data_IF_947463620007
#
_entry.id   IF_947463620007
#
_cell.length_a   1.000
_cell.length_b   1.000
_cell.length_c   1.000
_cell.angle_alpha   90.00
_cell.angle_beta   90.00
_cell.angle_gamma   90.00
#
_symmetry.space_group_name_H-M   'P 1'
#
loop_
_entity.id
_entity.type
_entity.pdbx_description
1 polymer ?
#
# COMPACT_ATOMS: atom_id res chain seq x y z
N UNK A 1 -12.55 6.86 -24.42
CA UNK A 1 -13.22 6.28 -23.45
C UNK A 1 -12.21 4.17 -22.57
N UNK A 2 -11.59 3.40 -24.07
CA UNK A 2 -10.91 2.68 -22.97
C UNK A 2 -9.48 2.71 -22.75
N UNK A 3 -8.90 3.82 -23.61
CA UNK A 3 -7.62 4.32 -23.72
C UNK A 3 -7.21 5.15 -22.13
N UNK A 4 -8.47 5.60 -22.08
CA UNK A 4 -8.30 6.58 -20.80
C UNK A 4 -8.24 5.99 -19.52
N UNK A 5 -8.82 4.37 -19.62
CA UNK A 5 -9.14 3.55 -18.17
C UNK A 5 -7.73 2.84 -18.25
N UNK A 6 -7.27 2.17 -19.18
CA UNK A 6 -6.02 1.47 -18.91
C UNK A 6 -4.74 2.26 -19.08
N UNK A 7 -4.77 3.64 -19.12
CA UNK A 7 -3.66 4.77 -19.03
C UNK A 7 -3.97 5.01 -17.09
N UNK A 8 -4.82 4.70 -16.81
CA UNK A 8 -4.86 4.97 -15.39
C UNK A 8 -4.80 3.79 -14.34
N UNK A 9 -5.46 3.00 -14.97
CA UNK A 9 -4.64 1.54 -14.10
C UNK A 9 -3.68 0.82 -14.44
N UNK A 10 -2.63 1.22 -15.49
CA UNK A 10 -1.23 1.19 -15.74
C UNK A 10 -0.62 2.22 -14.59
N UNK A 11 -1.42 3.29 -14.81
CA UNK A 11 -0.07 4.38 -13.89
C UNK A 11 -0.78 4.04 -11.95
N UNK A 12 -1.91 3.84 -11.80
CA UNK A 12 -1.73 3.58 -10.47
C UNK A 12 -1.05 2.28 -10.40
N UNK A 13 -1.13 0.99 -11.40
CA UNK A 13 -0.15 -0.42 -10.17
C UNK A 13 1.15 0.51 -10.66
N UNK A 14 1.65 0.73 -11.77
CA UNK A 14 2.90 1.32 -11.46
C UNK A 14 3.29 2.22 -10.12
N UNK A 15 2.21 3.04 -9.63
CA UNK A 15 2.74 4.17 -8.45
C UNK A 15 2.73 2.77 -7.36
N UNK A 16 1.99 2.53 -7.21
CA UNK A 16 1.65 1.31 -5.75
C UNK A 16 2.62 0.15 -6.07
N UNK A 17 3.47 0.15 -7.30
CA UNK A 17 4.26 -0.76 -7.10
C UNK A 17 5.42 -0.58 -6.57
N UNK A 18 5.88 0.88 -6.78
CA UNK A 18 6.87 2.10 -6.08
C UNK A 18 6.85 2.35 -4.87
N UNK A 19 5.64 2.39 -4.34
CA UNK A 19 5.35 3.20 -3.29
C UNK A 19 4.39 1.49 -2.17
N UNK A 20 5.35 0.88 -1.13
CA UNK A 20 4.16 0.26 -0.28
C UNK A 20 3.65 1.04 0.53
N UNK A 21 3.43 2.13 0.93
CA UNK A 21 2.48 2.82 2.17
C UNK A 21 1.39 3.74 0.96
N UNK A 22 1.00 3.40 -0.60
CA UNK A 22 0.41 4.04 -1.16
C UNK A 22 -1.36 3.43 -1.19
N UNK A 23 -2.34 3.88 -1.06
CA UNK A 23 -3.49 3.85 -1.41
C UNK A 23 -3.71 4.95 -2.50
N UNK A 24 -4.53 5.09 -3.68
CA UNK A 24 -4.17 5.93 -4.52
C UNK A 24 -6.03 6.36 -5.11
N UNK A 25 -6.63 7.45 -4.09
CA UNK A 25 -7.86 8.31 -4.75
C UNK A 25 -7.26 9.16 -5.94
N UNK A 26 -8.06 8.64 -6.92
CA UNK A 26 -7.42 9.10 -8.31
C UNK A 26 -9.43 9.93 -9.03
N UNK A 27 -8.71 10.72 -9.68
CA UNK A 27 -10.03 11.71 -10.31
C UNK A 27 -9.84 11.71 -11.61
N UNK A 28 -10.75 11.24 -12.86
CA UNK A 28 -10.63 11.10 -14.67
C UNK A 28 -11.68 12.30 -14.52
N UNK A 29 -11.35 12.92 -15.47
CA UNK A 29 -12.44 13.95 -16.83
C UNK A 29 -12.00 13.43 -17.96
N UNK A 30 -13.84 12.88 -18.22
CA UNK A 30 -13.78 12.99 -19.92
C UNK A 30 -14.65 13.58 -20.16
N UNK A 31 -14.73 14.85 -21.06
CA UNK A 31 -15.46 15.77 -21.27
C UNK A 31 -15.88 16.74 -20.04
N UNK A 32 -17.34 16.56 -20.06
CA UNK A 32 -18.08 16.92 -19.06
C UNK A 32 -18.32 16.27 -17.56
N UNK A 33 -18.02 14.92 -18.07
CA UNK A 33 -17.95 13.99 -16.70
C UNK A 33 -16.90 13.50 -15.89
N UNK A 34 -16.88 13.76 -14.55
CA UNK A 34 -15.95 13.34 -13.91
C UNK A 34 -16.11 11.72 -13.45
N UNK A 35 -15.23 11.26 -12.95
CA UNK A 35 -15.62 9.82 -11.96
C UNK A 35 -14.16 9.62 -10.93
N UNK A 36 -14.64 9.24 -10.04
CA UNK A 36 -13.57 8.69 -8.86
C UNK A 36 -13.00 7.68 -8.93
N UNK A 37 -11.98 7.31 -8.49
CA UNK A 37 -11.55 6.28 -8.58
C UNK A 37 -10.71 5.88 -6.96
N UNK A 38 -10.34 4.68 -6.75
CA UNK A 38 -10.22 4.61 -5.19
C UNK A 38 -9.50 2.82 -6.01
N UNK A 39 -8.12 3.19 -5.69
CA UNK A 39 -6.54 1.90 -5.67
C UNK A 39 -6.24 1.56 -4.40
N UNK A 40 -6.65 -0.19 -4.03
CA UNK A 40 -5.83 -0.54 -3.12
C UNK A 40 -5.48 -1.63 -3.81
N UNK A 41 -4.17 -2.23 -2.92
CA UNK A 41 -4.13 -3.70 -3.66
C UNK A 41 -4.98 -4.55 -3.19
N UNK A 42 -5.93 -4.67 -2.31
CA UNK A 42 -7.15 -5.59 -2.01
C UNK A 42 -8.32 -5.16 -3.32
N UNK A 43 -8.83 -4.10 -3.71
CA UNK A 43 -9.62 -3.83 -4.23
C UNK A 43 -9.48 -2.33 -5.00
N UNK A 44 -10.62 -2.20 -6.73
CA UNK A 44 -10.56 -0.88 -7.20
C UNK A 44 -12.15 -1.04 -6.91
N UNK A 45 -11.96 0.80 -6.87
CA UNK A 45 -13.91 0.84 -7.29
C UNK A 45 -13.67 2.10 -8.05
N UNK A 46 -14.17 2.08 -8.62
CA UNK A 46 -15.12 3.32 -9.85
C UNK A 46 -16.57 4.07 -9.30
N UNK A 47 -16.52 5.35 -9.14
CA UNK A 47 -17.82 6.15 -8.73
C UNK A 47 -18.85 5.89 -10.24
N UNK A 48 -20.07 6.48 -10.14
CA UNK A 48 -20.74 6.50 -11.42
C UNK A 48 -20.62 7.92 -12.06
N UNK A 49 -20.51 7.90 -13.20
CA UNK A 49 -20.07 9.19 -13.84
C UNK A 49 -20.98 11.09 -13.26
N UNK A 50 -20.50 12.08 -13.15
CA UNK A 50 -20.74 12.83 -12.42
C UNK A 50 -20.63 14.15 -12.81
N UNK A 51 -21.31 14.58 -13.35
CA UNK A 51 -21.30 15.97 -15.09
C UNK A 51 -20.64 17.02 -13.99
N UNK A 52 -19.80 17.57 -14.34
CA UNK A 52 -18.89 18.42 -14.04
C UNK A 52 -19.86 20.09 -13.83
N UNK A 53 -20.53 20.37 -14.44
CA UNK A 53 -21.16 21.81 -15.00
C UNK A 53 -22.85 20.82 -14.17
N UNK A 54 -23.49 20.07 -14.66
CA UNK A 54 -24.99 19.37 -14.10
C UNK A 54 -24.70 19.61 -12.47
N UNK A 55 -23.55 19.28 -12.06
CA UNK A 55 -23.50 19.53 -10.14
C UNK A 55 -22.43 19.81 -9.65
N UNK A 56 -22.49 21.01 -9.71
CA UNK A 56 -21.00 21.84 -9.60
C UNK A 56 -20.87 21.60 -7.68
N UNK A 57 -21.91 21.73 -6.83
CA UNK A 57 -21.91 21.31 -5.11
C UNK A 57 -21.68 20.32 -5.30
N UNK A 58 -21.81 18.79 -5.81
CA UNK A 58 -21.09 17.59 -5.59
C UNK A 58 -19.43 17.99 -5.83
N UNK A 59 -19.48 17.95 -7.18
CA UNK A 59 -17.90 17.98 -7.18
C UNK A 59 -17.13 18.89 -6.66
N UNK A 60 -17.80 20.36 -6.06
CA UNK A 60 -16.79 20.79 -5.52
C UNK A 60 -16.72 20.27 -3.58
N UNK A 61 -17.46 19.42 -3.34
CA UNK A 61 -17.50 19.03 -2.22
C UNK A 61 -16.58 17.64 -2.12
N UNK A 62 -16.41 16.86 -2.88
CA UNK A 62 -15.01 15.91 -3.75
C UNK A 62 -14.14 16.57 -3.70
N UNK A 63 -13.59 17.51 -4.17
CA UNK A 63 -12.80 18.29 -4.25
C UNK A 63 -12.19 18.71 -2.66
N UNK A 64 -13.18 19.17 -2.13
CA UNK A 64 -13.15 19.33 -0.54
C UNK A 64 -12.68 18.07 0.06
N UNK A 65 -13.24 17.69 -0.07
CA UNK A 65 -13.04 16.37 0.68
C UNK A 65 -11.43 15.35 0.62
N UNK A 66 -11.22 15.80 -0.68
CA UNK A 66 -9.88 15.52 -0.86
C UNK A 66 -8.70 16.35 -0.16
N UNK A 67 -9.06 17.88 -0.27
CA UNK A 67 -7.89 18.85 0.43
C UNK A 67 -7.99 18.59 1.93
N UNK A 68 -8.94 17.95 2.47
CA UNK A 68 -9.05 18.33 3.44
C UNK A 68 -9.02 16.78 4.26
N UNK A 69 -8.88 15.41 4.08
CA UNK A 69 -8.89 14.03 4.12
C UNK A 69 -7.43 14.24 5.24
N UNK A 70 -7.48 13.12 5.56
CA UNK A 70 -6.23 12.91 6.55
C UNK A 70 -5.66 11.88 5.33
N UNK A 71 -4.37 11.02 6.07
CA UNK A 71 -3.34 10.21 5.21
C UNK A 71 -4.20 8.92 5.11
N UNK A 72 -4.76 8.77 6.70
CA UNK A 72 -6.08 7.66 6.64
C UNK A 72 -6.97 7.66 5.51
N UNK A 73 -7.71 9.28 5.60
CA UNK A 73 -9.08 8.93 4.94
C UNK A 73 -8.61 8.94 3.31
N UNK A 74 -7.86 9.25 3.21
CA UNK A 74 -7.38 8.66 1.90
C UNK A 74 -6.66 7.29 1.36
N UNK A 75 -6.51 6.35 2.65
CA UNK A 75 -5.70 5.12 2.54
C UNK A 75 -4.58 4.93 2.60
N UNK A 76 -3.73 5.94 3.08
CA UNK A 76 -2.49 5.54 3.42
C UNK A 76 -2.35 4.70 4.29
N UNK A 77 -1.29 3.66 4.42
CA UNK A 77 -0.91 3.07 5.22
C UNK A 77 0.15 3.66 6.37
N UNK A 78 -0.67 3.87 7.42
CA UNK A 78 0.25 4.74 8.74
C UNK A 78 0.91 3.83 9.39
N UNK A 79 1.42 2.60 9.20
CA UNK A 79 2.45 2.10 9.95
C UNK A 79 3.15 1.84 9.03
N UNK A 80 3.49 2.59 7.70
CA UNK A 80 4.49 2.91 7.09
C UNK A 80 4.91 4.15 6.50
N UNK A 81 6.16 4.75 6.74
CA UNK A 81 6.52 6.06 6.36
C UNK A 81 7.81 6.15 5.63
N UNK A 82 7.49 7.12 4.75
CA UNK A 82 8.69 7.11 3.76
C UNK A 82 9.82 8.22 4.39
N UNK A 83 10.83 7.85 4.12
CA UNK A 83 12.37 8.77 4.30
C UNK A 83 12.60 9.62 3.57
N UNK A 84 12.60 8.82 1.97
CA UNK A 84 13.71 8.84 0.60
C UNK A 84 12.87 8.44 -0.40
N UNK A 85 12.94 8.29 -1.70
CA UNK A 85 12.51 8.02 -2.80
C UNK A 85 12.57 6.29 -2.54
N UNK A 86 13.46 5.83 -1.75
CA UNK A 86 13.72 4.67 -2.00
C UNK A 86 14.08 3.62 -0.46
N UNK A 87 13.51 4.45 0.34
CA UNK A 87 14.13 4.41 2.27
C UNK A 87 12.78 4.65 3.02
N UNK A 88 12.27 3.42 3.34
CA UNK A 88 11.14 3.42 4.37
C UNK A 88 11.21 3.13 5.83
N UNK A 89 10.38 3.18 6.51
CA UNK A 89 10.42 2.91 7.79
C UNK A 89 8.85 1.82 8.52
N UNK A 90 9.36 1.03 8.48
CA UNK A 90 7.75 -0.02 8.96
C UNK A 90 7.33 0.29 10.32
N UNK A 91 6.22 -0.27 10.65
CA UNK A 91 6.01 -0.37 12.37
C UNK A 91 5.32 -1.68 11.81
N UNK A 92 6.14 -2.70 12.64
CA UNK A 92 5.61 -3.77 13.25
C UNK A 92 5.32 -4.26 14.39
N UNK A 93 3.99 -4.31 14.65
CA UNK A 93 3.89 -4.32 15.81
C UNK A 93 4.02 -3.29 16.68
N UNK A 94 4.92 -3.00 17.84
CA UNK A 94 5.81 -1.97 18.58
C UNK A 94 7.16 -2.14 18.20
N UNK A 95 7.81 -2.41 17.24
CA UNK A 95 8.80 -2.06 16.70
C UNK A 95 9.05 -1.23 15.32
N UNK A 96 9.98 -0.74 15.41
CA UNK A 96 10.38 -0.07 13.84
C UNK A 96 11.47 -0.26 13.03
N UNK A 97 11.29 -0.55 11.72
CA UNK A 97 12.42 -0.73 10.90
C UNK A 97 12.45 -0.11 10.00
N UNK A 98 13.70 0.25 9.38
CA UNK A 98 14.35 1.00 8.46
C UNK A 98 14.86 0.51 6.90
N UNK A 99 14.51 0.16 6.40
CA UNK A 99 14.81 -0.62 4.65
C UNK A 99 16.51 -0.08 4.49
N UNK A 100 16.87 -0.72 4.16
CA UNK A 100 18.22 -0.52 3.66
C UNK A 100 18.94 -0.43 2.01
N UNK A 101 18.00 -2.07 1.65
CA UNK A 101 17.75 -2.02 0.20
C UNK A 101 16.96 -3.25 0.04
N UNK A 102 16.10 -3.89 -1.32
CA UNK A 102 15.47 -4.76 -1.86
C UNK A 102 16.23 -5.73 -1.91
N UNK A 103 16.21 -6.95 -1.48
CA UNK A 103 16.16 -8.33 -1.43
C UNK A 103 15.86 -8.93 -2.56
N UNK A 104 14.50 -8.98 -2.64
CA UNK A 104 13.20 -9.69 -3.41
C UNK A 104 12.41 -9.05 -3.91
N UNK A 105 11.64 -8.59 -4.87
CA UNK A 105 10.41 -8.18 -5.07
C UNK A 105 9.57 -8.94 -6.18
N UNK A 106 8.09 -9.56 -6.31
CA UNK A 106 7.29 -9.82 -7.25
C UNK A 106 6.46 -8.67 -7.15
N UNK A 107 6.67 -7.99 -8.87
CA UNK A 107 5.84 -7.00 -9.39
C UNK A 107 4.70 -7.87 -9.99
N UNK A 108 3.61 -7.76 -9.36
CA UNK A 108 2.35 -8.09 -10.36
C UNK A 108 1.53 -6.91 -11.54
N UNK A 109 1.29 -7.79 -12.55
CA UNK A 109 0.67 -6.93 -13.98
C UNK A 109 -1.00 -6.36 -13.26
N UNK A 110 -1.18 -6.68 -12.11
CA UNK A 110 -2.84 -6.64 -11.63
C UNK A 110 -2.54 -5.96 -10.43
N UNK A 111 -3.57 -4.83 -10.40
CA UNK A 111 -3.70 -3.87 -9.29
C UNK A 111 -3.88 -5.21 -7.87
N UNK A 112 -5.12 -5.60 -8.20
CA UNK A 112 -5.33 -6.76 -6.93
C UNK A 112 -4.98 -7.74 -7.00
N UNK A 113 -3.80 -8.01 -7.03
CA UNK A 113 -2.66 -9.75 -6.92
C UNK A 113 -1.78 -9.65 -5.78
N UNK A 114 -1.37 -10.70 -5.69
CA UNK A 114 -0.70 -11.40 -4.73
C UNK A 114 0.75 -10.33 -4.93
N UNK A 115 1.33 -9.80 -3.71
CA UNK A 115 2.28 -9.27 -3.55
C UNK A 115 3.22 -9.53 -2.54
N UNK A 116 4.77 -9.54 -2.82
CA UNK A 116 5.86 -9.68 -1.90
C UNK A 116 6.66 -8.78 -2.25
N UNK A 117 7.60 -8.13 -0.96
CA UNK A 117 8.51 -7.26 -1.26
C UNK A 117 9.26 -8.06 -0.33
N UNK A 118 10.35 -7.56 -0.13
CA UNK A 118 11.67 -8.48 1.11
C UNK A 118 12.82 -7.17 1.35
N UNK A 119 12.89 -6.82 2.22
CA UNK A 119 13.65 -6.07 2.59
C UNK A 119 14.96 -6.40 3.16
N UNK A 120 16.10 -6.30 2.94
CA UNK A 120 17.09 -5.68 3.92
C UNK A 120 16.68 -4.67 4.84
N UNK A 121 16.28 -4.59 6.44
CA UNK A 121 16.17 -3.95 7.23
C UNK A 121 16.77 -3.68 8.13
N UNK A 122 16.84 -2.60 9.31
CA UNK A 122 17.68 -2.49 10.97
C UNK A 122 16.63 -2.15 11.90
N UNK A 123 16.46 -2.17 12.80
CA UNK A 123 15.62 -1.42 13.87
C UNK A 123 16.00 -0.24 14.51
N UNK A 124 15.22 0.37 14.18
CA UNK A 124 15.05 2.27 14.45
C UNK A 124 14.37 2.40 15.90
N UNK A 125 14.32 3.58 16.53
CA UNK A 125 13.81 4.02 17.67
C UNK A 125 12.29 4.14 17.25
N UNK A 126 11.91 4.71 16.20
CA UNK A 126 10.31 5.36 15.93
C UNK A 126 10.57 5.92 14.48
N UNK A 127 9.72 6.46 13.96
CA UNK A 127 9.46 7.01 12.32
C UNK A 127 10.27 8.49 12.34
N UNK A 128 10.11 9.10 13.75
CA UNK A 128 10.88 10.47 14.27
C UNK A 128 12.15 10.36 14.38
N UNK A 129 12.95 8.94 14.64
CA UNK A 129 14.32 8.86 14.50
C UNK A 129 14.65 7.37 14.04
N UNK A 130 14.67 7.37 12.55
CA UNK A 130 15.20 6.60 11.90
C UNK A 130 16.76 5.83 12.16
N UNK A 131 17.51 6.52 13.18
CA UNK A 131 18.72 5.79 13.49
C UNK A 131 18.63 4.31 14.13
N UNK A 132 19.60 4.03 13.37
CA UNK A 132 19.86 1.63 14.03
C UNK A 132 20.14 2.44 15.00
N UNK A 133 19.46 1.16 15.70
CA UNK A 133 19.32 1.06 17.77
C UNK A 133 21.08 0.31 17.79
N UNK A 134 21.42 0.81 18.97
CA UNK A 134 23.28 0.27 19.47
C UNK A 134 24.08 -0.95 18.88
N UNK A 135 22.53 -1.79 18.84
CA UNK A 135 22.88 -3.03 18.20
C UNK A 135 22.36 -3.65 17.41
N UNK A 136 21.94 -3.03 16.16
CA UNK A 136 20.33 -3.54 15.06
C UNK A 136 21.68 -4.18 14.32
N UNK A 137 20.86 -5.58 14.22
CA UNK A 137 21.70 -6.56 13.06
C UNK A 137 20.27 -6.46 12.09
N UNK A 138 20.51 -6.50 10.76
CA UNK A 138 20.15 -6.57 9.42
C UNK A 138 19.22 -7.72 9.77
N UNK A 139 18.20 -7.47 9.36
CA UNK A 139 17.10 -8.43 9.21
C UNK A 139 16.60 -8.80 8.06
N UNK A 140 16.06 -9.78 7.54
CA UNK A 140 14.69 -9.59 6.39
C UNK A 140 13.13 -9.15 6.77
N UNK A 141 12.59 -8.43 6.44
CA UNK A 141 11.08 -7.58 6.48
C UNK A 141 10.77 -8.02 5.36
N UNK A 142 9.47 -8.76 5.64
CA UNK A 142 8.87 -9.22 4.87
C UNK A 142 7.63 -8.82 4.80
N UNK A 143 7.23 -8.02 3.42
CA UNK A 143 5.72 -6.83 3.53
C UNK A 143 5.17 -8.02 2.10
N UNK A 144 4.20 -8.48 2.75
CA UNK A 144 2.95 -9.24 2.06
C UNK A 144 1.68 -9.04 1.86
N UNK A 145 0.87 -8.80 0.47
CA UNK A 145 -0.16 -8.95 -0.11
C UNK A 145 -0.85 -10.32 0.07
N UNK A 146 -1.97 -10.55 0.71
CA UNK A 146 -2.30 -12.06 1.14
C UNK A 146 -3.60 -12.00 0.77
N UNK A 147 -3.94 -13.16 -0.35
CA UNK A 147 -6.07 -12.41 -0.59
C UNK A 147 -6.14 -12.80 0.82
N UNK A 148 -7.44 -12.26 1.51
CA UNK A 148 -8.31 -12.61 2.24
C UNK A 148 -8.23 -14.31 2.94
N UNK A 149 -8.20 -15.10 2.12
CA UNK A 149 -8.23 -16.46 2.77
C UNK A 149 -6.77 -17.36 2.62
N UNK A 150 -5.87 -16.70 2.85
CA UNK A 150 -4.42 -16.75 2.50
C UNK A 150 -4.40 -17.01 3.77
N UNK A 151 -3.39 -18.09 4.45
CA UNK A 151 -2.79 -17.87 5.98
C UNK A 151 -1.32 -16.78 5.11
N UNK A 152 -1.05 -16.40 6.50
CA UNK A 152 0.34 -15.78 6.44
C UNK A 152 1.69 -16.88 6.51
N UNK A 153 2.36 -16.83 6.52
CA UNK A 153 3.63 -17.79 6.75
C UNK A 153 4.22 -18.05 8.17
N UNK A 154 3.83 -16.84 8.96
CA UNK A 154 3.96 -17.37 10.22
C UNK A 154 2.75 -18.24 11.02
N UNK A 155 1.01 -18.37 10.46
CA UNK A 155 0.54 -19.23 10.80
C UNK A 155 0.68 -20.11 10.53
N UNK A 156 1.23 -20.31 9.20
CA UNK A 156 1.59 -21.74 8.69
C UNK A 156 2.57 -22.74 9.04
N UNK A 157 4.11 -21.86 9.59
CA UNK A 157 4.68 -22.19 10.62
C UNK A 157 4.27 -22.71 11.99
N UNK A 158 3.79 -22.23 12.44
CA UNK A 158 3.02 -22.24 13.97
C UNK A 158 2.28 -23.11 13.62
N UNK A 159 1.53 -23.90 12.68
CA UNK A 159 0.93 -25.09 12.14
C UNK A 159 1.37 -26.00 12.03
N UNK A 160 3.01 -25.72 11.50
CA UNK A 160 3.62 -27.10 11.06
C UNK A 160 4.50 -26.97 12.49
N UNK A 161 5.02 -26.19 13.29
CA UNK A 161 5.41 -26.60 14.41
C UNK A 161 4.74 -27.51 16.13
N UNK A 162 3.36 -26.89 15.86
CA UNK A 162 2.25 -27.64 16.71
C UNK A 162 2.20 -29.17 16.29
N UNK A 163 1.97 -29.13 15.15
CA UNK A 163 1.61 -31.04 14.48
C UNK A 163 2.72 -31.79 14.93
N UNK A 164 4.04 -30.96 14.89
CA UNK A 164 5.64 -31.87 15.13
C UNK A 164 5.64 -32.25 16.67
N UNK A 165 5.00 -31.10 17.29
CA UNK A 165 5.12 -31.58 18.91
C UNK A 165 3.70 -32.54 19.01
N UNK A 166 2.83 -33.04 18.67
CA UNK A 166 1.90 -33.68 18.89
C UNK A 166 2.08 -34.93 18.24
N UNK A 167 2.82 -34.98 17.27
CA UNK A 167 3.33 -36.52 16.36
C UNK A 167 4.77 -37.09 17.35
N UNK A 168 5.21 -36.37 18.40
CA UNK A 168 6.26 -36.68 19.33
C UNK A 168 5.83 -36.84 20.76
#
# INVERSE_FOLDING_TARGET
MLDSRLKIVAAANHIMNEDPGACLPTITIEDDDVSLWCFSRSHSAKSHHVGCFADLKTFVSVLLSFIFATETEVGFDLTISRLSPVSYVYQVSDRFFKTIRMISEYRPLCIADRMTRVWEAVEVASFNDPTPKRNAHPIALKDVWLDASAQTEKEIQSALFSDLEEFG
#
